data_IF_587627808990
#
_entry.id   IF_587627808990
#
_cell.length_a   1.000
_cell.length_b   1.000
_cell.length_c   1.000
_cell.angle_alpha   90.00
_cell.angle_beta   90.00
_cell.angle_gamma   90.00
#
_symmetry.space_group_name_H-M   'P 1'
#
loop_
_entity.id
_entity.type
_entity.pdbx_description
1 polymer ?
#
# COMPACT_ATOMS: atom_id res chain seq x y z
N UNK A 1 23.62 -6.42 -13.36
CA UNK A 1 22.43 -7.88 -13.17
C UNK A 1 21.22 -7.00 -12.79
N UNK A 2 20.08 -7.55 -13.71
CA UNK A 2 18.74 -7.30 -13.45
C UNK A 2 17.66 -8.27 -13.92
N UNK A 3 17.02 -8.57 -12.70
CA UNK A 3 15.93 -9.39 -13.21
C UNK A 3 13.95 -8.65 -12.56
N UNK A 4 12.94 -9.62 -13.00
CA UNK A 4 11.77 -8.79 -12.50
C UNK A 4 10.40 -10.23 -12.71
N UNK A 5 9.72 -9.57 -11.77
CA UNK A 5 8.48 -10.77 -11.38
C UNK A 5 7.42 -10.28 -12.27
N UNK A 6 6.63 -10.17 -12.67
CA UNK A 6 5.77 -10.19 -13.16
C UNK A 6 4.26 -10.93 -12.49
N UNK A 7 3.60 -10.20 -11.34
CA UNK A 7 2.84 -11.15 -10.73
C UNK A 7 1.87 -10.20 -9.79
N UNK A 8 1.14 -10.71 -8.87
CA UNK A 8 0.19 -10.08 -7.85
C UNK A 8 1.14 -10.30 -6.64
N UNK A 9 1.77 -9.20 -5.92
CA UNK A 9 2.65 -8.90 -4.94
C UNK A 9 1.84 -9.14 -3.74
N UNK A 10 0.98 -8.85 -3.74
CA UNK A 10 0.02 -9.67 -2.42
C UNK A 10 0.11 -11.33 -2.38
N UNK A 11 0.28 -11.43 -3.50
CA UNK A 11 0.08 -13.36 -3.15
C UNK A 11 1.14 -14.04 -2.55
N UNK A 12 0.69 -15.42 -1.86
CA UNK A 12 2.32 -15.92 -1.46
C UNK A 12 2.70 -16.39 -2.53
N UNK A 13 2.40 -16.88 -3.50
CA UNK A 13 3.08 -17.70 -5.03
C UNK A 13 4.47 -16.41 -5.83
N UNK A 14 3.74 -15.14 -5.74
CA UNK A 14 5.23 -14.12 -5.71
C UNK A 14 5.73 -13.46 -4.82
N UNK A 15 5.73 -14.26 -3.53
CA UNK A 15 6.54 -14.00 -2.16
C UNK A 15 7.63 -15.39 -2.31
N UNK A 16 7.43 -16.46 -2.71
CA UNK A 16 7.58 -18.02 -2.93
C UNK A 16 8.80 -17.44 -4.07
N UNK A 17 8.04 -17.34 -5.31
CA UNK A 17 8.98 -16.86 -6.55
C UNK A 17 10.15 -16.04 -6.14
N UNK A 18 10.03 -14.53 -5.57
CA UNK A 18 11.11 -13.57 -5.22
C UNK A 18 12.31 -14.27 -4.21
N UNK A 19 11.85 -15.26 -3.31
CA UNK A 19 12.62 -15.74 -2.56
C UNK A 19 13.42 -16.76 -3.06
N UNK A 20 13.12 -17.64 -4.26
CA UNK A 20 13.74 -18.29 -4.94
C UNK A 20 14.74 -17.73 -6.11
N UNK A 21 14.73 -16.68 -6.42
CA UNK A 21 14.99 -15.83 -7.47
C UNK A 21 16.40 -15.63 -6.53
N UNK A 22 15.82 -14.86 -5.63
CA UNK A 22 17.32 -14.20 -4.48
C UNK A 22 18.07 -15.04 -4.17
N UNK A 23 17.56 -16.37 -3.66
CA UNK A 23 18.44 -17.52 -3.31
C UNK A 23 19.27 -17.96 -4.39
N UNK A 24 18.98 -18.30 -5.99
CA UNK A 24 19.19 -18.29 -6.73
C UNK A 24 20.44 -17.70 -7.16
N UNK A 25 20.19 -16.76 -7.08
CA UNK A 25 21.12 -15.78 -7.90
C UNK A 25 22.31 -14.21 -7.10
N UNK A 26 21.61 -13.88 -5.93
CA UNK A 26 21.92 -12.90 -4.61
C UNK A 26 22.24 -13.42 -3.40
N UNK A 27 21.65 -14.58 -3.50
CA UNK A 27 21.90 -15.47 -1.56
C UNK A 27 21.11 -14.68 -0.78
N UNK A 28 21.13 -13.30 -0.39
CA UNK A 28 20.37 -12.11 -0.02
C UNK A 28 20.37 -10.85 -0.15
N UNK A 29 19.68 -9.90 0.16
CA UNK A 29 19.52 -8.47 -0.20
C UNK A 29 19.41 -7.57 0.76
N UNK A 30 20.41 -6.81 0.89
CA UNK A 30 20.31 -5.60 1.74
C UNK A 30 19.65 -4.38 1.82
N UNK A 31 18.45 -4.57 1.03
CA UNK A 31 17.75 -3.37 1.11
C UNK A 31 16.14 -4.27 0.16
N UNK A 32 14.88 -3.70 0.81
CA UNK A 32 13.83 -4.06 0.34
C UNK A 32 12.88 -2.40 0.27
N UNK A 33 12.24 -2.41 -0.78
CA UNK A 33 11.76 -0.76 -1.19
C UNK A 33 10.08 -1.36 -1.69
N UNK A 34 9.29 -0.88 -0.65
CA UNK A 34 7.82 -0.87 -0.78
C UNK A 34 7.34 -0.03 -1.12
N UNK A 35 7.01 -0.35 -2.38
CA UNK A 35 6.52 0.74 -3.50
C UNK A 35 5.04 0.10 -3.92
N UNK A 36 4.53 -0.21 -3.13
CA UNK A 36 2.71 -0.77 -3.97
C UNK A 36 2.00 -0.08 -3.73
N UNK A 37 1.30 0.41 -5.43
CA UNK A 37 -0.13 1.25 -5.39
C UNK A 37 -1.01 0.24 -6.15
N UNK A 38 -2.38 -0.14 -5.38
CA UNK A 38 -2.89 -0.67 -6.04
C UNK A 38 -4.65 -0.29 -5.44
N UNK A 39 -5.66 -0.61 -6.40
CA UNK A 39 -6.66 0.06 -5.37
C UNK A 39 -7.81 -1.54 -5.23
N UNK A 40 -7.26 -2.55 -5.07
CA UNK A 40 -7.90 -3.22 -4.19
C UNK A 40 -6.71 -4.48 -4.23
N UNK A 41 -7.00 -5.24 -3.21
CA UNK A 41 -6.11 -6.52 -2.71
C UNK A 41 -6.57 -7.94 -3.24
N UNK A 42 -6.31 -9.00 -3.37
CA UNK A 42 -6.65 -10.09 -2.68
C UNK A 42 -5.97 -10.81 -1.90
N UNK A 43 -6.86 -11.11 -0.42
CA UNK A 43 -5.93 -11.79 0.15
C UNK A 43 -5.36 -12.94 0.64
N UNK A 44 -4.16 -13.55 0.40
CA UNK A 44 -3.37 -14.15 0.48
C UNK A 44 -3.84 -15.44 0.77
N UNK A 45 -4.38 -15.75 2.10
CA UNK A 45 -5.01 -16.61 2.96
C UNK A 45 -6.88 -16.91 2.48
N UNK A 46 -7.34 -15.92 2.60
CA UNK A 46 -8.77 -15.75 2.51
C UNK A 46 -9.62 -15.92 1.21
N UNK A 47 -8.42 -15.51 0.30
CA UNK A 47 -9.02 -14.84 -1.17
C UNK A 47 -9.94 -14.32 -0.93
N UNK A 48 -10.46 -13.59 -0.34
CA UNK A 48 -11.23 -12.50 -0.61
C UNK A 48 -10.44 -11.11 -1.21
N UNK A 49 -11.21 -10.16 -2.41
CA UNK A 49 -11.32 -9.44 -3.01
C UNK A 49 -11.51 -8.16 -2.39
N UNK A 50 -10.43 -7.49 -0.92
CA UNK A 50 -10.76 -6.06 -0.77
C UNK A 50 -10.07 -4.85 -1.86
N UNK A 51 -11.36 -3.84 -2.01
CA UNK A 51 -11.24 -2.38 -2.87
C UNK A 51 -10.56 -1.66 -1.61
N UNK A 52 -9.79 -0.85 -2.02
CA UNK A 52 -9.23 0.89 -1.28
C UNK A 52 -10.55 1.86 -1.35
N UNK A 53 -11.06 2.42 -0.82
CA UNK A 53 -11.66 3.93 -1.28
C UNK A 53 -10.84 5.34 -1.03
N UNK A 54 -11.37 5.72 -2.00
CA UNK A 54 -10.83 7.48 -1.83
C UNK A 54 -12.09 9.08 -1.21
N UNK A 55 -11.94 8.66 0.15
CA UNK A 55 -13.17 9.20 0.86
C UNK A 55 -12.17 10.10 1.90
N UNK A 56 -12.96 11.46 2.39
CA UNK A 56 -13.19 11.74 3.67
C UNK A 56 -13.29 10.65 4.80
N UNK A 57 -13.19 11.64 5.79
CA UNK A 57 -13.38 10.96 7.27
C UNK A 57 -14.73 11.11 8.29
N UNK A 58 -15.60 11.37 8.41
CA UNK A 58 -16.40 12.28 9.58
C UNK A 58 -17.10 13.06 8.40
N UNK A 59 -17.13 14.61 7.82
CA UNK A 59 -17.63 14.95 6.96
C UNK A 59 -17.64 14.93 5.79
N UNK A 60 -18.86 15.02 5.35
CA UNK A 60 -18.52 15.17 3.28
C UNK A 60 -17.84 16.52 3.31
N UNK A 61 -17.00 16.56 2.04
CA UNK A 61 -16.19 17.59 1.59
C UNK A 61 -16.70 18.23 0.30
N UNK A 62 -16.33 19.11 -0.82
CA UNK A 62 -16.24 19.77 -1.35
C UNK A 62 -14.81 19.77 -2.13
N UNK A 63 -14.74 18.91 -2.97
CA UNK A 63 -13.50 19.50 -3.97
C UNK A 63 -13.10 20.32 -5.15
N UNK A 64 -12.34 20.94 -5.61
CA UNK A 64 -12.26 21.60 -6.65
C UNK A 64 -11.20 20.84 -7.53
N UNK A 65 -11.51 20.22 -8.41
CA UNK A 65 -10.77 19.65 -9.76
C UNK A 65 -10.55 20.25 -10.99
N UNK A 66 -9.78 19.54 -11.91
CA UNK A 66 -9.81 20.38 -13.20
C UNK A 66 -10.39 18.68 -13.90
N UNK A 67 -11.16 18.72 -14.71
CA UNK A 67 -11.40 17.83 -15.20
C UNK A 67 -10.62 18.09 -17.18
N UNK A 68 -9.68 17.18 -16.91
CA UNK A 68 -8.54 17.09 -17.92
C UNK A 68 -8.84 16.64 -19.08
N UNK A 69 -10.29 16.43 -19.70
CA UNK A 69 -11.11 15.85 -20.96
C UNK A 69 -11.36 17.41 -21.73
N UNK A 70 -12.02 18.05 -20.43
CA UNK A 70 -12.55 18.80 -21.06
C UNK A 70 -11.90 20.42 -20.59
N UNK A 71 -10.88 20.39 -20.28
CA UNK A 71 -10.26 21.45 -19.41
C UNK A 71 -10.97 22.69 -18.55
N UNK A 72 -11.85 22.20 -18.01
CA UNK A 72 -12.88 23.02 -17.09
C UNK A 72 -12.39 22.45 -15.67
N UNK A 73 -13.01 23.57 -14.95
CA UNK A 73 -12.82 23.84 -13.39
C UNK A 73 -13.95 23.00 -13.01
N UNK A 74 -14.04 21.81 -12.60
CA UNK A 74 -14.82 21.07 -11.54
C UNK A 74 -15.29 21.09 -10.20
N UNK A 75 -16.42 21.02 -9.62
CA UNK A 75 -16.48 20.35 -7.97
C UNK A 75 -17.27 18.93 -7.81
N UNK A 76 -16.33 18.32 -6.97
CA UNK A 76 -16.78 17.34 -6.46
C UNK A 76 -17.26 16.69 -5.05
N UNK A 77 -18.27 16.60 -5.04
CA UNK A 77 -18.89 15.80 -3.63
C UNK A 77 -18.54 14.56 -3.21
N UNK A 78 -17.48 14.56 -2.71
CA UNK A 78 -17.17 13.42 -1.76
C UNK A 78 -18.15 13.49 -0.32
N UNK A 79 -18.77 11.87 -0.20
CA UNK A 79 -19.53 11.65 1.01
C UNK A 79 -18.53 11.01 1.91
N UNK A 80 -18.52 11.04 3.22
CA UNK A 80 -17.32 10.16 4.37
C UNK A 80 -17.38 8.36 3.92
N UNK A 81 -16.14 7.87 3.99
CA UNK A 81 -15.85 7.04 3.89
C UNK A 81 -16.83 5.98 4.85
N UNK A 82 -17.64 4.57 5.09
CA UNK A 82 -18.09 3.97 5.78
C UNK A 82 -17.06 3.02 6.69
N UNK A 83 -16.67 3.18 8.10
CA UNK A 83 -16.27 1.65 8.56
C UNK A 83 -15.48 0.60 7.82
N UNK A 84 -16.35 0.35 6.74
CA UNK A 84 -15.98 -1.02 5.80
C UNK A 84 -14.75 -0.49 4.84
N UNK A 85 -15.27 0.76 4.26
CA UNK A 85 -14.23 1.48 3.32
C UNK A 85 -13.06 1.84 3.64
N UNK A 86 -13.41 1.94 5.14
CA UNK A 86 -11.96 2.37 5.61
C UNK A 86 -10.97 1.46 6.19
N UNK A 87 -11.73 0.26 6.75
CA UNK A 87 -10.84 -1.02 6.94
C UNK A 87 -10.26 -1.52 5.36
N UNK A 88 -11.26 -1.78 4.45
CA UNK A 88 -11.22 -1.99 3.24
C UNK A 88 -9.17 -1.36 2.46
N UNK A 89 -9.74 0.04 3.30
CA UNK A 89 -8.72 1.00 2.52
C UNK A 89 -7.74 0.75 3.36
N UNK A 90 -7.41 0.38 4.37
CA UNK A 90 -6.41 0.05 5.45
C UNK A 90 -5.62 -1.80 4.89
N UNK A 91 -6.60 -2.33 4.92
CA UNK A 91 -5.62 -3.84 4.46
C UNK A 91 -5.69 -4.01 3.12
N UNK A 92 -5.63 -2.81 1.98
CA UNK A 92 -4.95 -2.98 0.59
C UNK A 92 -4.03 -2.08 0.79
N UNK A 93 -4.00 -0.62 1.45
CA UNK A 93 -2.63 0.31 1.66
C UNK A 93 -2.14 0.22 3.03
N UNK A 94 -2.12 -0.05 3.64
CA UNK A 94 -1.57 -0.60 4.57
C UNK A 94 -0.13 -1.04 4.82
N UNK A 95 0.00 -1.66 6.21
CA UNK A 95 1.54 -1.42 6.06
C UNK A 95 1.74 -3.40 6.19
N UNK A 96 0.27 -4.00 6.61
CA UNK A 96 0.06 -5.03 6.57
C UNK A 96 0.36 -6.22 5.44
N UNK A 97 0.45 -5.87 4.39
CA UNK A 97 1.35 -7.13 2.69
C UNK A 97 3.22 -6.73 3.25
N UNK A 98 3.26 -5.21 3.14
CA UNK A 98 4.34 -5.23 3.89
C UNK A 98 5.01 -5.87 4.65
N UNK A 99 4.70 -5.72 5.87
CA UNK A 99 5.05 -7.28 6.94
C UNK A 99 4.99 -8.64 6.24
N UNK A 100 4.25 -9.04 5.93
CA UNK A 100 3.94 -10.20 4.95
C UNK A 100 5.07 -10.80 4.27
N UNK A 101 5.63 -9.44 3.56
CA UNK A 101 7.13 -9.43 2.49
C UNK A 101 8.29 -9.68 3.17
N UNK A 102 8.19 -9.03 4.49
CA UNK A 102 9.60 -9.05 5.31
C UNK A 102 9.32 -10.24 6.23
N UNK A 103 8.36 -10.41 6.75
CA UNK A 103 8.55 -11.98 7.32
C UNK A 103 8.83 -13.19 6.65
N UNK A 104 8.12 -12.98 5.46
CA UNK A 104 8.54 -14.75 4.45
C UNK A 104 10.12 -14.42 3.80
N UNK A 105 10.63 -12.96 4.00
CA UNK A 105 11.92 -12.87 3.12
C UNK A 105 12.91 -13.61 4.50
N UNK A 106 12.19 -12.88 5.69
CA UNK A 106 13.51 -12.83 7.32
C UNK A 106 13.26 -14.41 7.39
N UNK A 107 12.36 -15.32 7.54
CA UNK A 107 12.03 -16.87 7.72
C UNK A 107 12.54 -17.69 6.37
N UNK A 108 12.73 -17.18 4.89
CA UNK A 108 13.55 -18.11 4.39
C UNK A 108 14.89 -17.80 4.38
N UNK A 109 15.97 -16.85 4.94
CA UNK A 109 16.88 -16.35 5.24
C UNK A 109 17.40 -15.51 4.17
N UNK A 110 17.12 -15.00 3.90
CA UNK A 110 16.94 -14.21 2.14
C UNK A 110 17.68 -12.42 2.62
N UNK A 111 17.21 -12.12 3.66
CA UNK A 111 17.85 -10.72 4.28
C UNK A 111 19.05 -10.77 4.81
N UNK A 112 20.00 -9.72 4.30
CA UNK A 112 21.73 -9.58 5.20
C UNK A 112 21.05 -9.27 5.87
N UNK A 113 22.69 -9.46 6.63
CA UNK A 113 22.84 -8.75 8.07
C UNK A 113 22.73 -7.26 7.92
N UNK A 114 21.91 -6.45 8.95
CA UNK A 114 21.86 -4.83 8.74
C UNK A 114 20.59 -4.40 7.17
N UNK A 115 20.28 -5.27 6.92
CA UNK A 115 18.98 -5.17 5.84
C UNK A 115 17.97 -4.20 6.51
N UNK A 116 17.96 -2.87 5.39
CA UNK A 116 17.11 -1.91 5.66
C UNK A 116 15.83 -1.99 4.46
N UNK A 117 14.67 -1.71 5.29
CA UNK A 117 13.59 -1.15 4.40
C UNK A 117 12.72 0.21 4.34
N UNK A 118 12.07 0.24 3.29
CA UNK A 118 11.54 1.43 3.12
C UNK A 118 10.04 1.21 2.33
N UNK A 119 9.05 2.12 3.05
CA UNK A 119 7.85 2.05 2.38
C UNK A 119 7.24 3.18 2.25
N UNK A 120 6.68 3.89 0.99
CA UNK A 120 6.45 4.80 0.81
C UNK A 120 5.13 5.47 1.19
N UNK A 121 5.05 6.69 1.96
CA UNK A 121 4.09 7.80 2.64
C UNK A 121 3.81 8.76 1.80
N UNK A 122 2.15 9.31 2.03
CA UNK A 122 2.59 10.49 1.91
C UNK A 122 1.42 11.41 2.37
N UNK A 123 1.28 12.95 3.17
CA UNK A 123 1.00 13.60 3.99
C UNK A 123 1.12 14.45 3.14
N UNK A 124 1.04 15.28 2.39
CA UNK A 124 0.47 15.77 1.33
C UNK A 124 0.34 17.68 2.17
N UNK A 125 -0.11 18.75 1.69
CA UNK A 125 -0.44 19.97 2.17
C UNK A 125 -1.50 19.99 2.70
N UNK A 126 -2.00 20.98 3.32
CA UNK A 126 -3.35 21.43 4.00
C UNK A 126 -4.35 20.78 3.39
N UNK A 127 -4.07 21.31 1.58
CA UNK A 127 -5.53 21.59 0.87
C UNK A 127 -5.66 19.67 0.57
N UNK A 128 -5.17 19.31 0.63
CA UNK A 128 -4.95 17.98 0.58
C UNK A 128 -5.74 16.77 1.34
N UNK A 129 -5.48 17.60 3.10
CA UNK A 129 -5.35 16.66 3.96
C UNK A 129 -6.49 16.15 3.92
N UNK A 130 -7.95 16.78 3.72
CA UNK A 130 -9.78 15.86 3.87
C UNK A 130 -9.59 14.68 3.49
N UNK A 131 -8.92 14.55 1.87
CA UNK A 131 -8.89 13.13 1.22
C UNK A 131 -7.98 12.69 1.38
N UNK A 132 -6.99 12.80 1.57
CA UNK A 132 -5.19 12.20 2.03
C UNK A 132 -5.21 11.87 2.93
N UNK A 133 -4.51 12.56 4.44
CA UNK A 133 -4.02 12.25 5.36
C UNK A 133 -5.24 12.10 6.40
N UNK A 134 -6.28 13.05 6.66
CA UNK A 134 -7.38 12.67 7.44
C UNK A 134 -8.44 11.90 6.58
N UNK A 135 -8.33 11.33 5.21
CA UNK A 135 -9.34 10.42 4.15
C UNK A 135 -9.23 8.72 5.58
N UNK A 136 -10.19 8.24 4.22
CA UNK A 136 -9.76 6.86 3.94
C UNK A 136 -8.16 6.38 3.78
N UNK A 137 -7.54 6.85 2.61
CA UNK A 137 -6.29 6.27 2.19
C UNK A 137 -4.98 6.83 3.49
N UNK A 138 -5.73 8.39 4.29
CA UNK A 138 -4.51 8.55 5.56
C UNK A 138 -4.66 6.96 6.81
N UNK A 139 -5.87 6.96 7.03
CA UNK A 139 -5.91 5.74 7.72
C UNK A 139 -4.82 4.49 7.49
N UNK A 140 -4.64 4.35 6.23
CA UNK A 140 -4.02 3.33 6.11
C UNK A 140 -2.64 3.79 6.02
N UNK A 141 -2.24 4.92 5.69
CA UNK A 141 -0.71 5.33 6.29
C UNK A 141 -0.30 5.33 7.49
N UNK A 142 -1.31 5.48 8.08
CA UNK A 142 -1.33 5.44 9.48
C UNK A 142 -0.86 4.44 9.97
N UNK A 143 -1.58 3.35 9.68
CA UNK A 143 -1.09 1.72 9.91
C UNK A 143 0.06 1.26 9.76
N UNK A 144 0.14 1.97 8.02
CA UNK A 144 2.31 1.81 7.67
C UNK A 144 3.06 2.54 8.94
N UNK A 145 2.98 3.38 9.43
CA UNK A 145 3.84 3.96 10.52
C UNK A 145 3.36 2.96 11.76
N UNK A 146 2.90 2.34 11.95
CA UNK A 146 2.76 1.00 13.12
C UNK A 146 3.71 0.09 12.82
N UNK A 147 4.15 -0.53 11.43
CA UNK A 147 4.30 -1.50 11.55
C UNK A 147 6.11 -1.52 11.17
N UNK A 148 6.59 -0.20 11.15
CA UNK A 148 7.89 0.65 10.84
C UNK A 148 8.38 0.15 12.46
N UNK A 149 7.72 -0.04 13.02
CA UNK A 149 8.54 0.27 14.43
C UNK A 149 8.44 -0.74 15.53
N UNK A 150 8.10 -1.65 14.59
CA UNK A 150 8.48 -3.66 14.85
C UNK A 150 9.04 -4.16 14.39
#
# INVERSE_FOLDING_TARGET
YAKSINGDAFSDEVKAKTIEMIKADLGQVDQVVYSLAAPRRKHPKTGEIISSSLKPIGEPITLRGLDTDKEVLTETHLQPATPEEIAGTVAVMGGEDWQMWIDALADAGVLANGCTTTAFTYVGEEITQAIYWNGSIGAAKKDLDTKVLG
#
